data_IF_110548678337
#
_entry.id   IF_110548678337
#
_cell.length_a   1.000
_cell.length_b   1.000
_cell.length_c   1.000
_cell.angle_alpha   90.00
_cell.angle_beta   90.00
_cell.angle_gamma   90.00
#
_symmetry.space_group_name_H-M   'P 1'
#
loop_
_entity.id
_entity.type
_entity.pdbx_description
1 polymer ?
#
# COMPACT_ATOMS: atom_id res chain seq x y z
N UNK A 1 -9.59 -91.53 -3.56
CA UNK A 1 -8.53 -90.99 -3.93
C UNK A 1 -9.31 -89.38 -4.29
N UNK A 2 -9.51 -88.49 -3.20
CA UNK A 2 -9.46 -87.30 -3.70
C UNK A 2 -8.45 -87.04 -4.24
N UNK A 3 -8.87 -85.94 -5.85
CA UNK A 3 -7.17 -85.33 -6.31
C UNK A 3 -7.88 -83.44 -5.64
N UNK A 4 -7.50 -82.71 -4.85
CA UNK A 4 -7.31 -81.11 -5.51
C UNK A 4 -6.94 -80.85 -6.25
N UNK A 5 -7.70 -80.23 -7.13
CA UNK A 5 -7.10 -78.97 -7.91
C UNK A 5 -6.91 -77.66 -7.50
N UNK A 6 -5.34 -78.05 -7.28
CA UNK A 6 -4.66 -76.92 -7.14
C UNK A 6 -4.71 -75.43 -7.86
N UNK A 7 -5.54 -75.73 -9.54
CA UNK A 7 -5.38 -74.35 -10.09
C UNK A 7 -5.96 -73.27 -10.08
N UNK A 8 -6.72 -72.98 -8.54
CA UNK A 8 -7.61 -71.74 -8.70
C UNK A 8 -6.31 -70.96 -7.53
N UNK A 9 -5.21 -71.84 -7.03
CA UNK A 9 -4.47 -70.63 -5.78
C UNK A 9 -3.50 -69.90 -6.60
N UNK A 10 -2.96 -70.85 -7.93
CA UNK A 10 -1.93 -70.20 -8.44
C UNK A 10 -2.08 -69.05 -9.57
N UNK A 11 -3.35 -69.57 -9.69
CA UNK A 11 -4.38 -67.66 -10.65
C UNK A 11 -4.42 -66.79 -9.36
N UNK A 12 -4.80 -67.06 -8.21
CA UNK A 12 -5.07 -65.61 -7.44
C UNK A 12 -3.59 -65.46 -6.68
N UNK A 13 -2.55 -66.14 -6.79
CA UNK A 13 -1.70 -65.35 -6.58
C UNK A 13 -0.77 -64.58 -7.66
N UNK A 14 -0.95 -64.79 -8.93
CA UNK A 14 -0.71 -63.57 -10.29
C UNK A 14 -1.25 -62.95 -10.33
N UNK A 15 -2.64 -62.65 -10.11
CA UNK A 15 -3.48 -61.89 -10.02
C UNK A 15 -3.07 -60.94 -9.02
N UNK A 16 -2.74 -61.66 -8.01
CA UNK A 16 -2.78 -60.42 -6.45
C UNK A 16 -1.22 -59.63 -7.12
N UNK A 17 -0.14 -60.31 -7.88
CA UNK A 17 0.92 -59.75 -7.99
C UNK A 17 0.84 -58.85 -9.18
N UNK A 18 -0.24 -59.00 -10.30
CA UNK A 18 -0.32 -58.19 -11.21
C UNK A 18 -1.26 -57.06 -10.70
N UNK A 19 -2.19 -57.44 -9.75
CA UNK A 19 -2.71 -55.86 -8.87
C UNK A 19 -1.54 -55.21 -7.95
N UNK A 20 -1.31 -55.81 -7.40
CA UNK A 20 0.15 -55.03 -6.98
C UNK A 20 0.95 -53.86 -7.78
N UNK A 21 1.52 -54.37 -8.68
CA UNK A 21 2.30 -53.82 -9.93
C UNK A 21 1.19 -52.71 -9.98
N UNK A 22 0.04 -52.57 -10.46
CA UNK A 22 -0.57 -51.80 -11.37
C UNK A 22 -0.90 -50.67 -10.27
N UNK A 23 -1.13 -51.15 -8.76
CA UNK A 23 -1.21 -50.12 -7.74
C UNK A 23 -0.48 -49.66 -7.76
N UNK A 24 1.12 -50.10 -7.46
CA UNK A 24 1.87 -49.28 -7.66
C UNK A 24 2.37 -48.58 -8.20
N UNK A 25 1.85 -48.90 -9.76
CA UNK A 25 1.98 -47.80 -10.81
C UNK A 25 1.36 -46.32 -10.28
N UNK A 26 0.12 -46.95 -10.24
CA UNK A 26 -0.96 -46.40 -9.58
C UNK A 26 -0.56 -44.60 -8.62
N UNK A 27 -0.29 -45.58 -7.53
CA UNK A 27 0.03 -44.84 -6.34
C UNK A 27 1.43 -43.73 -7.07
N UNK A 28 2.53 -44.36 -7.57
CA UNK A 28 3.48 -43.37 -8.17
C UNK A 28 2.82 -42.68 -8.93
N UNK A 29 1.91 -42.66 -10.05
CA UNK A 29 1.63 -41.73 -10.84
C UNK A 29 0.94 -40.98 -10.36
N UNK A 30 0.53 -40.79 -8.66
CA UNK A 30 -0.52 -39.92 -7.95
C UNK A 30 0.08 -38.96 -7.48
N UNK A 31 1.83 -39.85 -7.11
CA UNK A 31 2.34 -38.82 -6.13
C UNK A 31 2.97 -38.30 -7.26
N UNK A 32 3.60 -38.57 -8.00
CA UNK A 32 4.37 -37.83 -9.14
C UNK A 32 3.66 -36.54 -9.90
N UNK A 33 2.21 -36.44 -9.44
CA UNK A 33 0.92 -35.66 -10.29
C UNK A 33 0.63 -34.69 -9.14
N UNK A 34 0.97 -35.05 -8.23
CA UNK A 34 0.53 -34.17 -6.49
C UNK A 34 2.10 -33.50 -6.43
N UNK A 35 3.05 -33.85 -6.82
CA UNK A 35 4.68 -33.04 -6.82
C UNK A 35 4.46 -32.19 -8.12
N UNK A 36 3.83 -32.33 -9.22
CA UNK A 36 3.65 -30.65 -9.93
C UNK A 36 2.48 -29.99 -10.03
N UNK A 37 1.48 -29.62 -8.77
CA UNK A 37 0.73 -29.05 -8.27
C UNK A 37 1.45 -28.18 -7.07
N UNK A 38 2.21 -28.72 -6.72
CA UNK A 38 3.10 -27.77 -6.14
C UNK A 38 4.11 -26.61 -6.62
N UNK A 39 4.12 -25.82 -7.67
CA UNK A 39 5.05 -24.76 -7.85
C UNK A 39 4.45 -24.11 -7.18
N UNK A 40 5.95 -23.33 -6.47
CA UNK A 40 5.68 -22.21 -5.53
C UNK A 40 4.85 -20.86 -5.73
N UNK A 41 4.01 -20.34 -4.83
CA UNK A 41 2.89 -19.90 -4.95
C UNK A 41 4.20 -18.48 -5.43
N UNK A 42 4.09 -17.60 -6.68
CA UNK A 42 4.80 -16.91 -6.60
C UNK A 42 4.48 -15.60 -5.33
N UNK A 43 6.06 -14.91 -5.03
CA UNK A 43 5.84 -14.57 -3.53
C UNK A 43 4.95 -13.06 -3.97
N UNK A 44 4.15 -12.54 -3.07
CA UNK A 44 3.41 -12.12 -3.04
C UNK A 44 3.93 -10.44 -3.09
N UNK A 45 3.28 -9.52 -4.07
CA UNK A 45 3.59 -8.49 -4.45
C UNK A 45 4.17 -7.16 -3.63
N UNK A 46 4.99 -6.53 -3.70
CA UNK A 46 5.17 -5.41 -2.49
C UNK A 46 4.15 -4.56 -3.21
N UNK A 47 3.78 -3.86 -1.97
CA UNK A 47 2.50 -2.66 -2.43
C UNK A 47 3.20 -1.14 -1.86
N UNK A 48 2.96 0.03 -2.64
CA UNK A 48 3.81 1.32 -2.63
C UNK A 48 2.16 1.86 -2.86
N UNK A 49 1.69 2.88 -1.64
CA UNK A 49 0.91 3.62 -1.94
C UNK A 49 0.92 4.89 -1.48
N UNK A 50 0.87 6.08 -2.57
CA UNK A 50 1.47 7.41 -2.80
C UNK A 50 0.14 8.12 -2.48
N UNK A 51 0.23 8.88 -1.94
CA UNK A 51 -0.75 9.76 -1.70
C UNK A 51 -0.09 11.31 -2.01
N UNK A 52 -0.95 12.07 -2.34
CA UNK A 52 -0.67 13.65 -2.42
C UNK A 52 -1.38 14.09 -2.12
N UNK A 53 -1.66 15.51 -1.33
CA UNK A 53 -2.63 16.55 -0.84
C UNK A 53 -2.55 17.36 -0.82
N UNK A 54 -4.07 17.98 -1.36
CA UNK A 54 -4.44 18.89 -2.25
C UNK A 54 -4.15 19.34 -3.43
N UNK A 55 -3.64 18.09 -4.16
CA UNK A 55 -2.91 18.11 -5.64
C UNK A 55 -4.42 17.96 -6.71
N UNK A 56 -4.39 19.02 -7.41
CA UNK A 56 -5.44 18.95 -8.53
C UNK A 56 -5.29 17.98 -9.67
N UNK A 57 -6.14 17.50 -10.25
CA UNK A 57 -6.31 16.61 -11.38
C UNK A 57 -5.90 16.98 -12.60
N UNK A 58 -5.52 18.31 -13.02
CA UNK A 58 -4.96 19.38 -13.80
C UNK A 58 -3.64 19.74 -13.97
N UNK A 59 -3.46 19.44 -12.49
CA UNK A 59 -1.92 19.65 -12.16
C UNK A 59 -0.53 18.65 -13.07
N UNK A 60 -0.76 17.53 -13.37
CA UNK A 60 -0.27 16.47 -14.32
C UNK A 60 -0.46 16.91 -15.87
N UNK A 61 1.26 16.99 -16.01
CA UNK A 61 1.17 16.84 -17.54
C UNK A 61 0.33 16.13 -18.78
N UNK A 62 0.28 14.50 -17.85
CA UNK A 62 -0.69 13.62 -18.47
C UNK A 62 -2.07 14.05 -18.65
N UNK A 63 -2.38 14.65 -17.70
CA UNK A 63 -3.86 15.37 -17.88
C UNK A 63 -4.22 16.35 -18.35
N UNK A 64 -3.11 16.97 -19.39
CA UNK A 64 -2.81 18.34 -19.89
C UNK A 64 -2.59 19.70 -19.74
N UNK A 65 -1.97 19.23 -18.57
CA UNK A 65 -0.79 20.86 -18.12
C UNK A 65 0.07 20.86 -18.96
N UNK A 66 0.42 22.13 -19.45
CA UNK A 66 0.93 22.86 -20.38
C UNK A 66 2.59 24.06 -19.38
N UNK A 67 1.61 23.62 -18.42
CA UNK A 67 2.58 24.87 -17.44
C UNK A 67 3.89 23.97 -16.70
N UNK A 68 3.23 22.97 -16.04
CA UNK A 68 3.69 21.73 -15.52
C UNK A 68 4.24 20.97 -15.97
N UNK A 69 5.47 20.36 -15.93
CA UNK A 69 6.17 18.93 -16.26
C UNK A 69 6.02 17.74 -15.16
N UNK A 70 5.68 16.86 -15.39
CA UNK A 70 5.60 15.78 -13.99
C UNK A 70 5.85 14.25 -14.58
N UNK A 71 7.12 14.51 -15.23
CA UNK A 71 7.90 13.35 -16.17
C UNK A 71 7.51 11.49 -15.54
N UNK A 72 7.92 11.55 -14.18
CA UNK A 72 7.91 10.61 -13.30
C UNK A 72 6.58 10.17 -13.13
N UNK A 73 5.49 11.15 -12.97
CA UNK A 73 4.05 10.27 -12.37
C UNK A 73 3.53 10.18 -14.19
N UNK A 74 4.00 10.80 -15.03
CA UNK A 74 3.73 10.62 -16.43
C UNK A 74 3.82 9.08 -16.78
N UNK A 75 5.10 9.10 -16.49
CA UNK A 75 5.57 7.53 -17.00
C UNK A 75 5.06 6.33 -15.98
N UNK A 76 4.55 6.57 -14.57
CA UNK A 76 4.36 5.63 -13.93
C UNK A 76 2.66 5.47 -14.87
N UNK A 77 1.84 6.89 -15.30
CA UNK A 77 0.44 6.21 -16.24
C UNK A 77 0.75 5.44 -17.20
N UNK A 78 1.90 6.12 -17.71
CA UNK A 78 2.14 5.25 -18.95
C UNK A 78 2.21 3.75 -19.07
N UNK A 79 3.35 3.07 -18.32
CA UNK A 79 3.51 1.77 -17.69
C UNK A 79 2.57 1.08 -16.84
N UNK A 80 1.81 1.56 -16.27
CA UNK A 80 0.47 0.90 -15.60
C UNK A 80 -1.13 1.00 -16.07
N UNK A 81 -1.61 1.02 -15.12
CA UNK A 81 -3.34 1.28 -15.44
C UNK A 81 -3.60 2.58 -15.10
N UNK A 82 -4.11 3.33 -15.57
CA UNK A 82 -4.82 4.45 -15.50
C UNK A 82 -6.26 4.77 -15.17
N UNK A 83 -6.51 5.18 -14.25
CA UNK A 83 -8.06 5.34 -13.67
C UNK A 83 -8.53 6.51 -13.96
N UNK A 84 -9.40 6.83 -15.12
CA UNK A 84 -10.16 8.24 -15.47
C UNK A 84 -11.27 8.43 -14.95
N UNK A 85 -11.74 7.59 -13.97
CA UNK A 85 -12.98 8.27 -13.29
C UNK A 85 -12.78 7.22 -11.72
N UNK A 86 -11.47 7.48 -11.24
CA UNK A 86 -11.52 7.58 -9.68
C UNK A 86 -11.94 8.80 -8.69
N UNK A 87 -12.72 9.13 -8.52
CA UNK A 87 -12.93 9.94 -7.43
C UNK A 87 -12.56 9.68 -6.25
N UNK A 88 -12.24 10.81 -5.21
CA UNK A 88 -12.02 10.95 -3.67
C UNK A 88 -12.94 12.12 -3.20
N UNK A 89 -13.30 12.21 -2.12
CA UNK A 89 -14.04 12.85 -1.01
C UNK A 89 -13.06 14.44 -1.14
N UNK A 90 -13.57 15.51 -1.10
CA UNK A 90 -13.39 16.64 -0.93
C UNK A 90 -12.35 17.40 -0.34
N UNK A 91 -12.69 16.40 0.73
CA UNK A 91 -11.39 17.14 2.20
C UNK A 91 -10.66 15.69 2.18
N UNK A 92 -9.41 15.89 2.78
CA UNK A 92 -8.49 14.94 3.34
C UNK A 92 -8.41 13.39 4.38
N UNK A 93 -8.96 13.99 5.65
CA UNK A 93 -9.26 13.16 6.14
C UNK A 93 -10.46 12.12 6.02
N UNK A 94 -11.65 12.32 5.50
CA UNK A 94 -12.44 11.54 4.53
C UNK A 94 -12.12 10.97 3.69
N UNK A 95 -11.19 11.15 2.24
CA UNK A 95 -10.43 10.66 1.35
C UNK A 95 -9.09 9.43 2.13
N UNK A 96 -8.37 9.63 2.61
CA UNK A 96 -7.92 8.86 3.56
C UNK A 96 -8.44 7.94 4.27
N UNK A 97 -9.87 7.88 4.88
CA UNK A 97 -10.40 7.37 5.69
C UNK A 97 -10.90 6.05 4.43
N UNK A 98 -11.86 6.75 3.43
CA UNK A 98 -12.12 5.98 2.11
C UNK A 98 -10.26 4.96 1.76
N UNK A 99 -9.67 5.24 1.22
CA UNK A 99 -8.42 5.09 0.32
C UNK A 99 -8.04 3.64 1.47
N UNK A 100 -8.12 3.89 2.84
CA UNK A 100 -7.67 2.78 3.70
C UNK A 100 -8.21 1.92 4.02
N UNK A 101 -10.00 2.02 3.75
CA UNK A 101 -10.98 0.94 4.41
C UNK A 101 -11.78 0.08 3.51
N UNK A 102 -10.91 0.88 2.17
CA UNK A 102 -12.09 0.89 0.87
C UNK A 102 -13.94 1.15 1.43
N UNK A 103 -14.02 1.73 2.63
CA UNK A 103 -15.29 2.33 2.63
C UNK A 103 -16.05 3.84 2.58
N UNK A 104 -17.02 4.16 2.60
CA UNK A 104 -17.38 5.30 2.66
C UNK A 104 -17.46 6.11 3.89
N UNK A 105 -16.51 7.17 4.18
CA UNK A 105 -16.04 7.84 4.87
C UNK A 105 -16.83 8.03 6.03
N UNK A 106 -18.40 7.55 5.80
CA UNK A 106 -19.38 8.20 6.88
C UNK A 106 -19.74 6.98 7.48
N UNK A 107 -19.21 6.19 6.80
CA UNK A 107 -19.38 4.52 7.42
C UNK A 107 -18.40 4.29 8.86
N UNK A 108 -17.79 5.04 8.74
CA UNK A 108 -16.15 4.93 9.46
C UNK A 108 -16.00 5.63 10.74
N UNK A 109 -17.37 6.38 10.84
CA UNK A 109 -17.45 7.30 11.74
C UNK A 109 -16.74 8.76 11.32
N UNK A 110 -15.99 9.39 9.64
CA UNK A 110 -15.09 10.41 9.55
C UNK A 110 -16.07 11.32 8.93
N UNK A 111 -16.15 12.51 9.66
CA UNK A 111 -17.30 12.87 9.20
C UNK A 111 -16.43 14.51 8.99
N UNK A 112 -15.54 14.82 8.68
CA UNK A 112 -14.55 16.02 8.96
C UNK A 112 -13.29 15.60 9.09
N UNK A 113 -12.58 17.07 9.21
CA UNK A 113 -11.11 17.25 9.31
C UNK A 113 -10.59 17.49 10.61
N UNK A 114 -11.43 17.85 11.34
CA UNK A 114 -10.69 18.59 13.05
C UNK A 114 -11.80 18.09 13.94
N UNK A 115 -11.61 18.68 15.15
CA UNK A 115 -12.42 18.42 16.51
C UNK A 115 -12.85 16.91 16.87
N UNK A 116 -12.53 16.01 16.20
CA UNK A 116 -12.92 14.59 16.29
C UNK A 116 -13.29 14.41 15.32
N UNK A 117 -13.62 15.04 14.49
CA UNK A 117 -14.77 13.94 13.36
C UNK A 117 -12.97 13.77 12.37
N UNK A 118 -12.29 13.45 12.38
CA UNK A 118 -11.55 12.87 11.62
C UNK A 118 -11.08 11.60 12.44
N UNK A 119 -11.54 11.07 13.32
CA UNK A 119 -11.20 9.55 14.13
C UNK A 119 -11.87 8.54 13.31
N UNK A 120 -11.06 8.03 12.65
CA UNK A 120 -11.59 6.63 11.98
C UNK A 120 -12.18 5.79 13.25
N UNK A 121 -12.97 5.33 13.20
CA UNK A 121 -13.84 4.17 13.93
C UNK A 121 -13.06 3.06 14.04
N UNK A 122 -13.18 2.19 15.21
CA UNK A 122 -11.83 1.20 15.55
C UNK A 122 -12.58 -0.22 15.00
N UNK A 123 -13.69 -0.37 14.89
CA UNK A 123 -14.14 -1.24 14.21
C UNK A 123 -14.54 -1.64 12.71
N UNK A 124 -13.20 -0.26 11.87
CA UNK A 124 -12.77 -0.50 10.71
C UNK A 124 -11.62 -1.26 10.58
N UNK A 125 -11.73 -2.06 9.47
CA UNK A 125 -10.64 -1.94 8.94
C UNK A 125 -9.74 -1.72 7.97
N UNK A 126 -8.26 -1.15 8.77
CA UNK A 126 -7.70 -0.76 7.61
C UNK A 126 -6.58 -1.88 6.54
N UNK A 127 -6.20 -1.07 5.33
CA UNK A 127 -5.52 -1.82 4.34
C UNK A 127 -4.15 -2.28 5.13
N UNK A 128 -3.58 -1.61 6.00
CA UNK A 128 -2.61 -2.10 6.75
C UNK A 128 -2.53 -3.08 7.70
N UNK A 129 -4.00 -3.07 8.60
CA UNK A 129 -4.38 -4.45 9.17
C UNK A 129 -4.52 -5.62 8.44
N UNK A 130 -5.01 -5.37 7.20
CA UNK A 130 -5.87 -6.69 6.45
C UNK A 130 -4.32 -7.47 5.93
N UNK A 131 -3.19 -6.43 5.53
CA UNK A 131 -2.14 -6.94 4.74
C UNK A 131 -1.26 -7.90 5.62
N UNK A 132 -0.66 -6.86 7.19
CA UNK A 132 -0.11 -7.80 8.17
C UNK A 132 -0.80 -9.09 8.52
N UNK A 133 -2.00 -9.23 8.27
CA UNK A 133 -2.70 -10.34 8.54
C UNK A 133 -2.16 -11.92 8.04
N UNK A 134 -1.53 -11.43 6.83
CA UNK A 134 -0.63 -12.25 5.64
C UNK A 134 0.65 -12.24 5.31
N UNK A 135 1.31 -11.58 6.41
CA UNK A 135 2.93 -11.59 6.70
C UNK A 135 3.46 -10.09 6.13
N UNK A 136 3.02 -9.04 5.81
CA UNK A 136 3.30 -8.26 5.31
C UNK A 136 3.76 -7.54 6.05
N UNK A 137 5.17 -6.40 5.79
CA UNK A 137 5.53 -5.36 6.14
C UNK A 137 5.30 -4.16 6.72
N UNK A 138 4.72 -3.46 7.68
CA UNK A 138 3.46 -2.25 7.30
C UNK A 138 4.01 -1.02 7.84
N UNK A 139 4.36 -0.14 6.84
CA UNK A 139 4.78 1.69 6.63
C UNK A 139 4.05 2.60 6.57
N UNK A 140 4.15 3.44 7.27
CA UNK A 140 3.52 5.05 7.22
C UNK A 140 4.25 6.38 7.10
N UNK A 141 4.88 6.89 6.24
CA UNK A 141 5.84 7.99 6.49
C UNK A 141 4.77 8.67 5.71
N UNK A 142 4.37 9.95 6.56
CA UNK A 142 3.64 11.41 6.08
C UNK A 142 2.43 11.82 7.12
N UNK A 143 1.26 12.52 6.61
CA UNK A 143 0.48 12.90 7.05
C UNK A 143 -0.69 11.66 7.68
N UNK A 144 -1.03 11.67 8.23
CA UNK A 144 -2.04 10.61 9.09
C UNK A 144 -3.39 11.04 8.86
N UNK A 145 -3.84 11.81 9.75
CA UNK A 145 -5.36 12.53 9.81
C UNK A 145 -6.09 11.51 10.04
N UNK A 146 -6.04 10.52 10.44
CA UNK A 146 -7.46 9.59 10.97
C UNK A 146 -7.47 9.38 12.41
N UNK A 147 -7.01 10.22 12.97
CA UNK A 147 -6.52 10.51 14.54
C UNK A 147 -5.26 10.32 15.37
N UNK A 148 -5.12 10.88 16.56
CA UNK A 148 -3.71 11.88 17.29
C UNK A 148 -3.21 10.41 18.22
N UNK A 149 -4.62 9.62 18.51
CA UNK A 149 -3.86 9.11 19.92
C UNK A 149 -4.13 7.67 19.90
N UNK A 150 -4.05 6.41 20.04
CA UNK A 150 -4.07 5.43 20.38
C UNK A 150 -5.98 5.33 21.17
N UNK A 151 -7.00 4.67 20.37
CA UNK A 151 -6.83 3.08 19.33
C UNK A 151 -6.52 3.87 17.61
N UNK A 152 -6.62 5.42 17.60
CA UNK A 152 -6.53 5.94 15.84
C UNK A 152 -5.46 5.74 15.32
N UNK A 153 -4.21 6.32 15.66
CA UNK A 153 -3.18 6.26 15.65
C UNK A 153 -2.27 5.27 14.55
N UNK A 154 -2.03 5.58 13.87
CA UNK A 154 -1.48 4.64 12.52
C UNK A 154 -0.44 2.99 13.61
N UNK A 155 0.14 3.38 14.73
CA UNK A 155 0.44 2.19 15.08
C UNK A 155 -0.41 1.07 15.84
N UNK A 156 -1.44 1.83 15.71
CA UNK A 156 -3.10 1.08 16.93
C UNK A 156 -3.78 0.50 15.41
N UNK A 157 -3.17 1.23 13.92
CA UNK A 157 -3.78 1.12 12.51
C UNK A 157 -3.17 0.11 11.60
N UNK A 158 -2.22 -0.83 12.01
CA UNK A 158 -1.79 -2.16 11.47
C UNK A 158 -0.50 -1.70 10.52
N UNK A 159 -0.17 -0.22 11.22
CA UNK A 159 1.57 0.49 10.36
C UNK A 159 2.75 -0.25 11.77
N UNK A 160 3.58 -0.68 11.36
CA UNK A 160 4.39 -1.45 12.15
C UNK A 160 5.22 -0.34 12.53
N UNK A 161 5.56 0.77 11.50
CA UNK A 161 6.55 1.98 11.41
C UNK A 161 6.29 2.66 10.72
N UNK A 162 6.01 4.21 11.64
CA UNK A 162 5.44 5.35 11.35
C UNK A 162 6.27 6.18 11.54
N UNK A 163 6.74 7.31 10.63
CA UNK A 163 6.95 8.39 10.86
C UNK A 163 6.28 9.73 9.96
N UNK A 164 5.81 10.39 10.99
CA UNK A 164 5.21 11.80 10.36
C UNK A 164 4.71 12.92 11.22
N UNK A 165 3.53 12.93 10.89
CA UNK A 165 2.31 13.30 11.85
C UNK A 165 1.27 12.92 11.65
N UNK A 166 0.37 13.49 12.55
CA UNK A 166 -1.29 12.82 13.08
C UNK A 166 -2.14 13.47 12.64
N UNK A 167 -1.93 15.33 13.06
CA UNK A 167 -2.45 15.84 12.61
C UNK A 167 -3.19 16.36 11.19
N UNK A 168 -4.21 17.58 10.67
CA UNK A 168 -4.14 17.47 9.15
C UNK A 168 -3.55 18.60 8.94
N UNK A 169 -2.77 19.06 9.81
CA UNK A 169 -1.98 20.32 8.99
C UNK A 169 -0.38 20.28 10.00
N UNK A 170 0.23 21.05 8.31
CA UNK A 170 2.05 20.54 9.48
C UNK A 170 2.67 22.11 8.88
N UNK A 171 2.88 23.26 9.53
CA UNK A 171 2.88 24.84 9.37
C UNK A 171 4.60 24.86 9.06
N UNK A 172 4.97 24.48 9.16
CA UNK A 172 6.55 24.09 8.75
C UNK A 172 7.24 22.93 8.00
N UNK A 173 7.57 22.99 6.80
CA UNK A 173 8.44 22.30 5.88
C UNK A 173 9.75 21.56 5.79
N UNK A 174 10.70 22.67 7.02
CA UNK A 174 12.00 22.68 6.92
C UNK A 174 12.18 22.51 8.54
N UNK A 175 12.91 21.57 8.44
CA UNK A 175 13.56 20.34 9.94
C UNK A 175 12.53 20.52 10.78
N UNK A 176 11.10 20.08 10.71
CA UNK A 176 9.88 19.63 11.59
C UNK A 176 9.97 19.04 12.57
N UNK A 177 9.45 19.46 13.57
CA UNK A 177 8.88 18.43 14.64
C UNK A 177 8.18 17.48 14.05
N UNK A 178 8.35 16.03 14.16
CA UNK A 178 7.70 15.04 13.60
C UNK A 178 7.86 13.82 14.84
N UNK A 179 6.98 12.65 14.56
CA UNK A 179 7.07 11.65 14.95
C UNK A 179 7.24 10.64 14.65
N UNK A 180 8.21 9.48 15.31
CA UNK A 180 8.67 8.49 14.82
C UNK A 180 7.83 7.32 15.89
N UNK A 181 6.70 7.00 15.73
CA UNK A 181 6.42 5.47 16.64
C UNK A 181 5.98 6.04 18.35
N UNK A 182 5.42 7.39 18.39
CA UNK A 182 4.77 7.87 19.30
C UNK A 182 6.19 8.66 20.24
N UNK A 183 7.43 8.10 19.53
CA UNK A 183 8.74 9.89 20.10
C UNK A 183 8.53 10.69 19.08
N UNK A 184 8.33 11.88 19.59
CA UNK A 184 8.69 13.26 18.86
C UNK A 184 10.19 13.47 18.54
N UNK A 185 10.38 13.63 17.00
CA UNK A 185 12.04 13.49 16.46
C UNK A 185 11.87 15.03 15.94
N UNK A 186 12.89 15.52 15.39
CA UNK A 186 13.43 16.40 14.76
C UNK A 186 13.40 15.70 12.70
N UNK A 187 13.04 16.27 12.10
CA UNK A 187 13.05 15.53 10.74
C UNK A 187 14.11 16.76 9.79
N UNK A 188 14.98 15.84 8.88
CA UNK A 188 16.23 16.36 8.21
C UNK A 188 15.78 17.11 7.24
N UNK A 189 15.95 18.11 6.88
CA UNK A 189 16.04 19.18 6.05
C UNK A 189 14.59 19.11 4.93
N UNK A 190 14.16 19.10 3.88
CA UNK A 190 12.68 19.28 3.52
C UNK A 190 12.06 18.32 3.89
N UNK A 191 10.62 18.29 4.60
CA UNK A 191 9.72 17.11 4.56
C UNK A 191 9.53 16.19 3.81
N UNK A 192 9.94 16.66 2.54
CA UNK A 192 8.93 15.69 1.54
C UNK A 192 10.45 14.63 1.10
N UNK A 193 11.76 15.23 1.14
CA UNK A 193 13.28 14.35 0.83
C UNK A 193 12.91 13.55 1.80
N UNK A 194 12.82 13.85 3.24
CA UNK A 194 12.94 13.24 4.52
C UNK A 194 12.31 11.80 4.68
N UNK A 195 10.83 12.55 4.18
CA UNK A 195 9.82 11.33 4.17
C UNK A 195 9.77 10.33 2.94
N UNK A 196 10.77 10.59 1.45
CA UNK A 196 10.79 9.48 0.71
C UNK A 196 12.59 9.28 1.14
N UNK A 197 13.50 9.68 1.59
CA UNK A 197 14.66 8.46 1.88
C UNK A 197 14.28 7.75 2.60
N UNK A 198 13.47 7.83 4.14
CA UNK A 198 12.96 7.33 4.38
C UNK A 198 12.01 6.08 4.45
N UNK A 199 11.36 6.63 3.04
CA UNK A 199 10.60 5.13 2.00
C UNK A 199 11.62 4.21 1.32
N UNK A 200 12.62 4.91 0.59
CA UNK A 200 13.56 3.91 0.20
C UNK A 200 14.93 3.02 1.37
N UNK A 201 14.77 3.79 2.22
CA UNK A 201 15.37 2.74 3.27
C UNK A 201 14.36 1.60 4.07
N UNK A 202 13.07 1.95 4.28
CA UNK A 202 12.54 0.74 4.18
C UNK A 202 12.55 -0.45 3.12
N UNK A 203 12.23 0.19 1.70
CA UNK A 203 12.40 -0.72 0.84
C UNK A 203 13.07 -1.62 0.74
N UNK A 204 14.48 -0.94 0.96
CA UNK A 204 15.96 -1.65 0.76
C UNK A 204 15.86 -2.44 1.76
N UNK A 205 15.51 -2.40 3.00
CA UNK A 205 15.40 -3.23 4.22
C UNK A 205 14.72 -3.99 4.24
N UNK A 206 13.65 -4.14 3.46
CA UNK A 206 12.94 -5.27 3.11
C UNK A 206 12.37 -5.52 1.96
N UNK A 207 12.92 -5.56 1.14
CA UNK A 207 13.30 -6.30 -0.80
C UNK A 207 13.15 -7.45 -0.27
N UNK A 208 13.14 -8.37 0.71
CA UNK A 208 13.48 -9.37 0.58
C UNK A 208 11.62 -10.51 1.20
N UNK A 209 11.04 -9.50 2.25
CA UNK A 209 9.80 -10.12 2.54
C UNK A 209 8.39 -8.85 1.85
N UNK A 210 7.27 -9.62 1.88
CA UNK A 210 5.94 -8.61 1.24
C UNK A 210 6.01 -7.79 2.19
N UNK A 211 6.36 -6.12 1.68
CA UNK A 211 5.56 -5.13 2.21
C UNK A 211 4.93 -4.33 1.79
N UNK A 212 4.01 -3.92 2.83
CA UNK A 212 3.06 -2.55 2.31
C UNK A 212 3.84 -1.15 3.19
N UNK A 213 4.36 0.29 1.86
CA UNK A 213 4.55 1.05 2.41
C UNK A 213 3.75 2.32 1.79
N UNK A 214 3.08 2.77 2.81
CA UNK A 214 2.20 4.20 2.49
C UNK A 214 2.67 5.87 3.18
N UNK A 215 2.77 6.65 1.72
CA UNK A 215 3.29 7.43 1.59
C UNK A 215 2.57 8.49 1.73
N UNK A 216 1.74 9.17 2.31
CA UNK A 216 0.49 10.31 2.24
C UNK A 216 1.42 11.65 2.57
N UNK A 217 1.72 11.91 1.26
CA UNK A 217 2.48 12.97 1.21
C UNK A 217 2.22 14.64 1.86
N UNK A 218 2.24 15.23 2.52
CA UNK A 218 1.58 16.36 2.79
C UNK A 218 1.18 17.65 1.69
N UNK A 219 2.24 17.89 0.55
CA UNK A 219 1.99 18.42 -0.48
C UNK A 219 1.10 18.15 -1.78
N UNK A 220 0.44 19.11 -2.70
CA UNK A 220 1.03 20.70 -2.51
C UNK A 220 0.67 21.37 -1.43
N UNK A 221 -0.27 20.89 -0.59
CA UNK A 221 -0.99 21.36 0.73
C UNK A 221 -0.51 22.57 1.17
N UNK A 222 -1.01 23.72 1.73
CA UNK A 222 -0.10 24.82 2.72
C UNK A 222 0.36 24.60 3.50
N UNK A 223 0.98 25.06 4.20
CA UNK A 223 1.69 26.27 3.49
C UNK A 223 2.87 26.61 2.27
N UNK A 224 2.86 25.50 1.83
CA UNK A 224 3.14 25.47 0.61
C UNK A 224 4.76 26.12 -0.04
N UNK A 225 5.66 25.58 1.16
CA UNK A 225 6.76 25.84 1.14
C UNK A 225 7.63 24.71 0.38
N UNK A 226 8.66 25.64 -0.22
CA UNK A 226 9.14 25.02 -1.68
C UNK A 226 10.78 24.82 -1.51
N UNK A 227 11.70 23.67 -1.77
CA UNK A 227 12.98 24.14 -1.92
C UNK A 227 13.58 25.30 -3.32
N UNK A 228 14.29 25.99 -3.23
CA UNK A 228 14.87 26.62 -4.17
C UNK A 228 15.27 26.42 -5.91
N UNK A 229 15.40 24.84 -5.43
CA UNK A 229 15.85 24.02 -6.40
C UNK A 229 14.30 23.59 -7.29
N UNK A 230 13.15 24.07 -6.76
CA UNK A 230 12.07 23.68 -7.39
C UNK A 230 11.45 25.06 -7.69
N UNK A 231 11.34 26.33 -6.68
CA UNK A 231 11.02 27.65 -7.04
C UNK A 231 11.79 28.54 -8.44
N UNK A 232 12.95 28.40 -8.38
CA UNK A 232 13.80 28.60 -9.07
C UNK A 232 13.28 28.35 -10.78
N UNK A 233 12.61 27.14 -11.13
CA UNK A 233 12.20 26.64 -12.81
C UNK A 233 10.80 27.22 -12.62
N UNK A 234 10.22 28.26 -11.63
CA UNK A 234 8.91 28.70 -11.55
C UNK A 234 8.61 30.53 -11.45
N UNK A 235 9.46 31.12 -10.89
CA UNK A 235 9.66 32.31 -9.90
C UNK A 235 9.26 32.95 -10.90
N UNK A 236 10.14 32.94 -11.92
CA UNK A 236 9.64 34.03 -13.65
C UNK A 236 8.64 33.22 -14.69
N UNK A 237 8.02 32.57 -14.74
CA UNK A 237 6.97 31.78 -15.62
C UNK A 237 6.00 32.14 -15.57
N UNK A 238 5.62 32.70 -16.83
CA UNK A 238 4.26 32.90 -17.07
C UNK A 238 3.21 31.94 -17.71
N UNK A 239 2.52 31.89 -16.07
CA UNK A 239 1.08 30.34 -16.59
C UNK A 239 0.56 30.86 -17.46
N UNK A 240 -0.11 29.64 -18.20
CA UNK A 240 -0.87 30.08 -18.79
C UNK A 240 -2.70 29.27 -18.90
N UNK A 241 -2.26 28.31 -17.47
CA UNK A 241 -3.61 28.12 -16.57
C UNK A 241 -3.25 28.89 -15.23
N UNK A 242 -4.66 29.51 -14.86
CA UNK A 242 -4.79 29.85 -14.05
C UNK A 242 -5.09 29.02 -13.20
N UNK A 243 -4.37 28.69 -12.17
CA UNK A 243 -5.08 28.22 -10.58
C UNK A 243 -6.18 28.85 -9.94
N UNK A 244 -6.73 28.12 -9.31
CA UNK A 244 -8.02 28.91 -8.17
C UNK A 244 -7.04 29.59 -7.80
N UNK A 245 -7.35 30.39 -7.19
CA UNK A 245 -6.41 31.31 -6.51
C UNK A 245 -7.43 31.54 -5.50
N UNK A 246 -7.36 30.58 -4.16
CA UNK A 246 -8.10 30.68 -3.16
C UNK A 246 -7.42 32.30 -2.22
N UNK A 247 -8.50 32.75 -1.63
CA UNK A 247 -7.92 33.62 -0.64
C UNK A 247 -7.05 32.99 0.64
N UNK A 248 -5.81 33.11 0.58
CA UNK A 248 -5.01 32.84 1.54
C UNK A 248 -3.68 33.98 1.95
#
# INVERSE_FOLDING_TARGET
MFIFDLTPLIYGCYLSHQMKKIFLLFYSSLVLFSLEACKPLDPPPNVILILTDDQGWGDLSLNGNVDITTPNIDRLGTMGIRFDRFYVSPVCSPTRAELLTGRHHVRGGVYGTSAGGERLDEDEQTLAEVLKTVGYQTAAYGKWHNGMQAPYHPNSRGFDDFYGFCSGHWGNYYNPVLEHNGTLVRGDGFIIDDLTQRGIDFINKNKNKPFFLYLPYNTPHSPMQVPDRFWEKFKNKQLRQEGHRGPY
#
